data_IF_275907793964
#
_entry.id   IF_275907793964
#
_cell.length_a   1.000
_cell.length_b   1.000
_cell.length_c   1.000
_cell.angle_alpha   90.00
_cell.angle_beta   90.00
_cell.angle_gamma   90.00
#
_symmetry.space_group_name_H-M   'P 1'
#
loop_
_entity.id
_entity.type
_entity.pdbx_description
1 polymer ?
#
# COMPACT_ATOMS: atom_id res chain seq x y z
N UNK A 1 -13.18 -10.33 2.47
CA UNK A 1 -11.97 -10.01 1.49
C UNK A 1 -10.85 -10.65 2.19
N UNK A 2 -10.26 -11.25 1.23
CA UNK A 2 -8.78 -11.55 1.99
C UNK A 2 -7.75 -10.91 0.70
N UNK A 3 -6.90 -10.03 1.33
CA UNK A 3 -5.81 -9.77 0.82
C UNK A 3 -4.63 -10.31 1.42
N UNK A 4 -3.54 -10.58 -0.06
CA UNK A 4 -2.06 -10.62 0.45
C UNK A 4 -1.13 -9.76 0.95
N UNK A 5 -0.76 -9.56 2.37
CA UNK A 5 0.25 -8.71 2.97
C UNK A 5 1.38 -9.00 3.23
N UNK A 6 2.77 -7.93 2.91
CA UNK A 6 3.92 -7.96 3.31
C UNK A 6 4.00 -6.42 3.57
N UNK A 7 4.72 -6.37 4.19
CA UNK A 7 5.33 -5.03 4.89
C UNK A 7 6.61 -5.29 5.68
N UNK A 8 7.38 -3.94 6.37
CA UNK A 8 8.49 -3.48 7.11
C UNK A 8 8.11 -2.96 8.25
N UNK A 9 8.36 -2.73 9.16
CA UNK A 9 8.22 -2.49 9.97
C UNK A 9 9.44 -1.65 10.79
N UNK A 10 10.39 -0.29 10.24
CA UNK A 10 11.30 0.02 10.60
C UNK A 10 11.73 0.18 12.17
N UNK A 11 10.60 0.74 12.80
CA UNK A 11 10.78 0.91 14.37
C UNK A 11 10.79 -0.39 14.86
N UNK A 12 10.26 -1.61 14.63
CA UNK A 12 10.72 -2.73 15.59
C UNK A 12 11.55 -3.66 14.58
N UNK A 13 11.88 -3.15 12.87
CA UNK A 13 13.08 -3.85 12.55
C UNK A 13 12.31 -5.47 12.00
N UNK A 14 11.64 -5.60 11.81
CA UNK A 14 10.07 -6.67 11.62
C UNK A 14 9.86 -6.92 9.74
N UNK A 15 10.21 -7.62 9.51
CA UNK A 15 9.70 -7.87 8.17
C UNK A 15 9.00 -8.90 7.60
N UNK A 16 8.23 -9.25 6.90
CA UNK A 16 6.87 -10.19 6.39
C UNK A 16 7.57 -9.63 4.78
N UNK A 17 8.15 -10.77 4.20
CA UNK A 17 8.35 -10.18 2.70
C UNK A 17 7.34 -11.14 1.33
N UNK A 18 7.61 -10.54 0.46
CA UNK A 18 6.24 -11.18 -0.69
C UNK A 18 5.98 -12.16 -0.35
N UNK A 19 6.90 -12.86 -0.80
CA UNK A 19 6.71 -14.63 -0.80
C UNK A 19 6.51 -15.43 0.35
N UNK A 20 6.14 -14.61 1.45
CA UNK A 20 5.83 -14.71 2.82
C UNK A 20 4.49 -13.96 3.15
N UNK A 21 3.92 -13.37 2.38
CA UNK A 21 2.77 -12.74 2.51
C UNK A 21 1.61 -13.08 2.83
N UNK A 22 1.03 -13.16 4.17
CA UNK A 22 -0.54 -13.42 4.65
C UNK A 22 -1.42 -13.07 4.16
N UNK A 23 -2.16 -13.83 4.10
CA UNK A 23 -4.02 -13.41 3.76
C UNK A 23 -4.72 -12.68 5.11
N UNK A 24 -4.81 -11.59 4.81
CA UNK A 24 -5.99 -10.70 6.12
C UNK A 24 -6.84 -9.84 5.30
N UNK A 25 -7.81 -9.96 5.91
CA UNK A 25 -9.11 -9.00 6.16
C UNK A 25 -8.93 -7.81 6.00
N UNK A 26 -9.73 -6.75 5.68
CA UNK A 26 -9.52 -5.32 5.50
C UNK A 26 -9.42 -4.97 6.86
N UNK A 27 -10.00 -5.67 8.03
CA UNK A 27 -10.14 -4.71 9.43
C UNK A 27 -8.62 -4.91 9.93
N UNK A 28 -7.74 -5.87 9.39
CA UNK A 28 -6.54 -6.41 10.27
C UNK A 28 -5.58 -5.93 9.62
N UNK A 29 -5.76 -5.17 7.92
CA UNK A 29 -4.78 -4.26 7.51
C UNK A 29 -5.04 -2.89 7.47
N UNK A 30 -6.10 -2.56 7.62
CA UNK A 30 -6.49 -1.06 8.55
C UNK A 30 -5.81 -0.81 10.00
N UNK A 31 -5.44 -2.19 10.81
CA UNK A 31 -5.12 -2.06 12.21
C UNK A 31 -3.76 -1.92 11.76
N UNK A 32 -2.91 -3.09 10.95
CA UNK A 32 -1.50 -3.23 10.54
C UNK A 32 -1.36 -1.50 10.23
N UNK A 33 -2.05 -1.17 9.25
CA UNK A 33 -1.67 0.12 8.55
C UNK A 33 -1.12 1.39 10.05
N UNK A 34 -1.98 1.37 10.80
CA UNK A 34 -1.86 2.28 11.92
C UNK A 34 -0.59 1.94 12.80
N UNK A 35 0.39 0.62 13.03
CA UNK A 35 0.62 -0.05 13.91
C UNK A 35 2.32 0.21 12.76
N UNK A 36 2.27 0.10 11.40
CA UNK A 36 3.56 0.52 10.69
C UNK A 36 4.19 1.61 9.86
N UNK A 37 2.93 2.39 9.52
CA UNK A 37 3.25 3.08 8.66
C UNK A 37 3.15 4.35 9.47
N UNK A 38 4.21 4.38 10.30
CA UNK A 38 4.74 5.96 11.56
C UNK A 38 5.75 6.13 11.54
N UNK A 39 6.95 5.14 11.12
CA UNK A 39 8.39 5.47 11.23
C UNK A 39 8.75 5.80 9.46
N UNK A 40 9.26 6.66 9.54
CA UNK A 40 10.10 6.69 7.91
C UNK A 40 10.72 5.55 7.76
N UNK A 41 11.06 4.73 6.49
CA UNK A 41 11.13 3.27 5.73
C UNK A 41 11.01 2.27 6.37
N UNK A 42 9.27 2.64 6.87
CA UNK A 42 8.43 1.76 7.21
C UNK A 42 7.64 1.61 5.85
N UNK A 43 6.94 0.36 5.38
CA UNK A 43 6.15 0.39 4.40
C UNK A 43 4.99 -0.75 3.98
N UNK A 44 3.79 -0.63 3.62
CA UNK A 44 2.87 -1.76 3.79
C UNK A 44 2.46 -2.35 2.02
N UNK A 45 2.75 -3.29 1.48
CA UNK A 45 2.49 -3.89 0.22
C UNK A 45 0.95 -4.84 0.36
N UNK A 46 0.20 -4.31 -0.13
CA UNK A 46 -1.40 -5.33 -0.40
C UNK A 46 -1.64 -5.92 -1.66
N UNK A 47 -1.91 -6.79 -2.27
CA UNK A 47 -2.19 -7.46 -3.29
C UNK A 47 -3.69 -8.06 -3.45
N UNK A 48 -4.44 -7.40 -3.95
CA UNK A 48 -5.52 -7.93 -3.56
C UNK A 48 -5.64 -9.18 -4.78
N UNK A 49 -6.77 -9.76 -4.59
CA UNK A 49 -7.03 -11.11 -5.64
C UNK A 49 -7.13 -11.45 -6.94
N UNK A 50 -7.56 -9.91 -7.99
CA UNK A 50 -7.27 -9.80 -8.93
C UNK A 50 -5.65 -9.26 -9.57
N UNK A 51 -4.96 -9.50 -8.67
CA UNK A 51 -3.17 -9.68 -8.54
C UNK A 51 -3.15 -7.95 -8.65
N UNK A 52 -4.13 -6.70 -8.39
CA UNK A 52 -3.54 -5.89 -8.16
C UNK A 52 -2.73 -4.92 -7.21
N UNK A 53 -1.89 -4.41 -7.17
CA UNK A 53 -1.02 -3.85 -5.84
C UNK A 53 -1.35 -2.33 -5.73
N UNK A 54 -1.34 -2.17 -4.09
CA UNK A 54 -0.81 -1.09 -3.47
C UNK A 54 -0.13 -0.68 -2.75
N UNK A 55 0.86 -0.26 -2.68
CA UNK A 55 1.76 0.09 -1.32
C UNK A 55 1.73 1.29 -1.09
N UNK A 56 2.27 1.29 0.19
CA UNK A 56 2.47 2.86 1.05
C UNK A 56 3.57 2.83 1.84
N UNK A 57 4.63 3.81 1.50
CA UNK A 57 5.71 3.68 2.03
C UNK A 57 5.69 4.91 2.96
N UNK A 58 6.21 5.08 3.97
CA UNK A 58 6.83 6.04 4.78
C UNK A 58 7.79 6.99 4.53
N UNK A 59 7.96 8.06 3.90
CA UNK A 59 8.84 9.05 3.39
C UNK A 59 9.01 9.87 4.69
N UNK A 60 10.19 10.91 4.67
CA UNK A 60 10.30 12.11 5.34
C UNK A 60 9.47 13.11 5.79
N UNK A 61 9.19 12.81 4.50
CA UNK A 61 7.50 14.70 4.07
C UNK A 61 6.29 13.81 4.60
N UNK A 62 6.28 12.94 4.36
CA UNK A 62 4.85 11.94 4.76
C UNK A 62 4.68 10.45 3.75
N UNK A 63 3.50 9.93 3.68
CA UNK A 63 3.31 8.03 3.35
C UNK A 63 3.05 8.83 1.90
N UNK A 64 3.76 8.28 1.01
CA UNK A 64 3.84 8.02 -0.43
C UNK A 64 3.05 6.20 -0.77
N UNK A 65 1.84 6.61 -1.07
CA UNK A 65 0.70 5.59 -1.73
C UNK A 65 1.08 5.51 -3.32
N UNK A 66 1.71 4.58 -3.93
CA UNK A 66 1.98 3.75 -5.19
C UNK A 66 0.78 2.73 -5.46
N UNK A 67 0.47 2.92 -6.98
CA UNK A 67 -0.10 1.74 -7.81
C UNK A 67 0.75 1.32 -9.13
N UNK A 68 1.65 0.39 -8.88
CA UNK A 68 2.25 -0.31 -9.82
C UNK A 68 2.03 -0.46 -11.09
N UNK A 69 2.22 -0.24 -12.17
CA UNK A 69 1.00 -0.67 -13.90
C UNK A 69 2.79 -0.93 -14.45
N UNK A 70 2.92 -2.78 -14.43
CA UNK A 70 4.22 -3.39 -14.72
C UNK A 70 3.71 -3.33 -16.19
N UNK A 71 3.15 -3.37 -17.12
CA UNK A 71 2.79 -3.09 -17.94
C UNK A 71 2.89 -2.06 -18.64
N UNK A 72 2.99 -0.32 -18.21
CA UNK A 72 3.55 0.59 -18.51
C UNK A 72 4.57 1.01 -18.32
N UNK A 73 5.41 0.24 -17.20
CA UNK A 73 6.91 0.17 -16.96
C UNK A 73 6.56 1.57 -15.91
N UNK A 74 5.74 1.55 -14.79
CA UNK A 74 5.63 2.66 -13.97
C UNK A 74 4.79 2.14 -13.06
N UNK A 75 4.48 3.49 -11.97
CA UNK A 75 3.54 3.40 -11.26
C UNK A 75 2.93 4.90 -11.44
N UNK A 76 1.53 4.50 -10.19
CA UNK A 76 0.70 6.27 -10.71
C UNK A 76 1.10 6.24 -8.66
N UNK A 77 1.20 7.04 -8.38
CA UNK A 77 1.74 7.67 -6.98
C UNK A 77 1.59 8.76 -6.33
N UNK A 78 0.91 8.89 -5.22
CA UNK A 78 1.07 10.37 -4.45
C UNK A 78 1.25 10.07 -3.24
N UNK A 79 1.70 11.54 -2.70
CA UNK A 79 1.96 11.99 -1.05
C UNK A 79 0.20 11.87 -0.32
N UNK A 80 0.43 11.33 0.94
CA UNK A 80 -0.75 11.19 1.64
C UNK A 80 -0.66 11.12 2.82
N UNK A 81 -1.92 11.64 3.79
CA UNK A 81 -1.80 11.04 4.32
C UNK A 81 -2.29 9.63 5.20
N UNK A 82 -1.82 9.52 6.59
CA UNK A 82 -2.36 8.09 6.95
C UNK A 82 -3.98 7.87 6.80
N UNK A 83 -5.11 8.51 6.88
CA UNK A 83 -6.08 8.70 6.72
C UNK A 83 -6.73 8.50 5.16
N UNK A 84 -5.60 9.15 4.17
CA UNK A 84 -5.84 8.95 3.12
C UNK A 84 -6.15 7.84 2.44
N UNK A 85 -4.34 7.40 3.08
CA UNK A 85 -4.11 5.96 2.57
C UNK A 85 -5.22 4.71 3.12
N UNK A 86 -5.86 5.16 4.36
CA UNK A 86 -6.81 4.31 4.61
C UNK A 86 -7.76 4.21 3.76
N UNK A 87 -8.53 5.37 3.34
CA UNK A 87 -10.05 5.69 2.78
C UNK A 87 -9.85 4.88 1.52
N UNK A 88 -8.02 5.23 0.58
CA UNK A 88 -8.33 4.43 -0.71
C UNK A 88 -8.18 2.96 -0.83
N UNK A 89 -7.77 2.56 0.85
CA UNK A 89 -7.46 0.91 0.92
C UNK A 89 -9.19 0.48 0.91
N UNK A 90 -9.99 1.59 1.96
CA UNK A 90 -11.14 0.72 1.98
C UNK A 90 -12.17 0.47 1.25
N UNK A 91 -12.24 1.97 0.49
CA UNK A 91 -12.60 1.90 -1.43
C UNK A 91 -12.58 1.04 -2.06
N UNK A 92 -11.67 0.46 -2.03
CA UNK A 92 -10.66 -0.82 -2.80
C UNK A 92 -11.89 -2.11 -3.03
N UNK A 93 -12.57 -2.22 -3.70
CA UNK A 93 -13.40 -3.26 -3.38
C UNK A 93 -13.48 -4.45 -4.18
N UNK A 94 -12.75 -4.52 -4.77
CA UNK A 94 -12.02 -5.80 -5.77
C UNK A 94 -10.84 -5.63 -6.56
N UNK A 95 -10.19 -4.71 -5.79
CA UNK A 95 -8.83 -4.12 -6.74
C UNK A 95 -8.76 -2.75 -6.71
N UNK A 96 -7.48 -2.65 -7.11
CA UNK A 96 -6.80 -1.35 -6.75
C UNK A 96 -6.43 -0.59 -8.36
N UNK A 97 -8.07 0.02 -8.46
CA UNK A 97 -7.65 0.94 -9.72
C UNK A 97 -7.54 2.39 -9.56
N UNK A 98 -6.39 2.60 -10.40
CA UNK A 98 -5.88 3.82 -10.12
C UNK A 98 -6.58 5.17 -10.62
N UNK A 99 -7.34 5.18 -11.63
CA UNK A 99 -8.48 5.75 -12.03
C UNK A 99 -9.82 6.24 -11.12
N UNK A 100 -9.75 5.85 -10.08
CA UNK A 100 -10.53 5.88 -8.84
C UNK A 100 -9.95 6.41 -7.62
N UNK A 101 -8.60 6.95 -8.06
CA UNK A 101 -7.66 7.34 -7.24
C UNK A 101 -7.69 8.95 -7.37
N UNK A 102 -7.85 10.07 -6.83
CA UNK A 102 -8.12 11.24 -6.90
C UNK A 102 -6.41 11.74 -7.26
N UNK A 103 -5.91 12.61 -7.92
CA UNK A 103 -4.18 13.12 -7.79
C UNK A 103 -3.06 12.00 -7.88
N UNK A 104 -3.47 10.91 -7.88
CA UNK A 104 -1.69 10.30 -9.00
C UNK A 104 -1.69 11.18 -9.99
N UNK A 105 -0.25 10.70 -9.68
CA UNK A 105 0.78 10.96 -10.91
C UNK A 105 1.72 9.72 -11.44
N UNK A 106 1.77 9.73 -12.61
CA UNK A 106 2.62 8.73 -13.59
C UNK A 106 3.77 9.02 -13.70
N UNK A 107 4.76 8.15 -12.79
CA UNK A 107 6.32 7.91 -12.81
C UNK A 107 6.52 6.54 -13.71
N UNK A 108 7.63 7.03 -14.82
CA UNK A 108 7.64 5.62 -15.36
C UNK A 108 9.53 5.51 -14.82
N UNK A 109 9.35 3.94 -14.46
CA UNK A 109 11.04 3.58 -14.09
C UNK A 109 11.07 3.03 -15.12
#
# INVERSE_FOLDING_TARGET
MSYRVFHYDAARDVQVAADGAEERECEEILALMDDVLVEPGSFVGVVAEDGSMLTFVVLDEGIQLDIPQPRRRGSYFKMASLAVCKNVFEAAESGFDHEKVDGLEFERW
#
